data_IF_337701878142
#
_entry.id   IF_337701878142
#
_cell.length_a   1.000
_cell.length_b   1.000
_cell.length_c   1.000
_cell.angle_alpha   90.00
_cell.angle_beta   90.00
_cell.angle_gamma   90.00
#
_symmetry.space_group_name_H-M   'P 1'
#
loop_
_entity.id
_entity.type
_entity.pdbx_description
1 polymer ?
#
# COMPACT_ATOMS: atom_id res chain seq x y z
N UNK A 1 -14.44 11.17 -25.74
CA UNK A 1 -14.19 10.13 -25.80
C UNK A 1 -12.71 9.63 -25.33
N UNK A 2 -12.31 9.08 -24.36
CA UNK A 2 -10.87 8.81 -24.11
C UNK A 2 -9.93 9.53 -22.76
N UNK A 3 -10.49 9.88 -21.65
CA UNK A 3 -9.45 10.71 -20.39
C UNK A 3 -9.59 10.41 -19.46
N UNK A 4 -9.77 8.74 -18.63
CA UNK A 4 -9.46 8.36 -17.67
C UNK A 4 -8.06 8.45 -17.27
N UNK A 5 -7.45 8.61 -16.37
CA UNK A 5 -6.25 9.03 -15.64
C UNK A 5 -5.52 6.77 -16.00
N UNK A 6 -4.15 7.63 -16.12
CA UNK A 6 -3.52 5.95 -15.43
C UNK A 6 -4.11 5.19 -14.89
N UNK A 7 -3.83 6.10 -13.80
CA UNK A 7 -4.04 5.80 -12.40
C UNK A 7 -5.52 4.79 -12.24
N UNK A 8 -6.44 5.25 -12.85
CA UNK A 8 -7.73 4.73 -12.73
C UNK A 8 -7.66 3.45 -13.75
N UNK A 9 -7.33 3.29 -14.76
CA UNK A 9 -7.28 2.46 -15.32
C UNK A 9 -6.48 0.99 -15.05
N UNK A 10 -5.23 1.56 -14.31
CA UNK A 10 -4.72 0.69 -13.59
C UNK A 10 -5.15 0.26 -12.17
N UNK A 11 -6.52 0.79 -11.38
CA UNK A 11 -7.11 0.17 -10.36
C UNK A 11 -8.23 -0.47 -11.03
N UNK A 12 -9.16 -0.62 -12.21
CA UNK A 12 -10.17 -0.66 -12.95
C UNK A 12 -9.81 -2.27 -13.51
N UNK A 13 -11.27 -3.03 -12.01
CA UNK A 13 -11.41 -4.47 -12.82
C UNK A 13 -10.25 -4.95 -11.21
N UNK A 14 -9.75 -4.47 -10.84
CA UNK A 14 -8.56 -5.50 -9.98
C UNK A 14 -9.62 -5.49 -8.49
N UNK A 15 -9.22 -6.83 -8.01
CA UNK A 15 -9.75 -7.70 -6.45
C UNK A 15 -9.75 -6.31 -5.38
N UNK A 16 -8.29 -5.95 -5.21
CA UNK A 16 -7.55 -4.98 -4.37
C UNK A 16 -6.70 -4.59 -4.89
N UNK A 17 -6.55 -2.87 -3.80
CA UNK A 17 -5.54 -2.19 -4.00
C UNK A 17 -4.68 -2.39 -3.18
N UNK A 18 -3.37 -2.44 -3.55
CA UNK A 18 -2.23 -2.39 -1.96
C UNK A 18 -1.65 -0.61 -2.17
N UNK A 19 -1.91 0.21 -1.52
CA UNK A 19 -1.45 1.38 -1.55
C UNK A 19 -0.11 1.69 -1.01
N UNK A 20 1.15 2.13 -1.36
CA UNK A 20 2.27 2.52 -0.93
C UNK A 20 2.75 4.07 -0.52
N UNK A 21 2.76 4.38 0.59
CA UNK A 21 3.28 5.74 0.64
C UNK A 21 4.34 6.04 1.65
N UNK A 22 4.69 7.19 1.42
CA UNK A 22 5.99 7.45 3.17
C UNK A 22 5.01 8.75 3.83
N UNK A 23 5.96 8.53 4.85
CA UNK A 23 4.76 9.42 5.97
C UNK A 23 5.51 11.02 6.24
N UNK A 24 5.23 11.46 5.17
CA UNK A 24 5.76 12.93 4.52
C UNK A 24 4.09 13.60 4.08
N UNK A 25 3.91 15.12 4.35
CA UNK A 25 3.21 15.46 3.89
C UNK A 25 2.68 15.19 2.68
N UNK A 26 3.36 15.64 1.88
CA UNK A 26 3.02 15.05 0.34
C UNK A 26 2.55 13.72 0.49
N UNK A 27 3.28 12.28 1.06
CA UNK A 27 2.83 11.37 0.85
C UNK A 27 0.92 10.96 1.37
N UNK A 28 0.62 12.24 2.14
CA UNK A 28 -0.89 12.27 3.03
C UNK A 28 -1.50 12.48 1.52
N UNK A 29 -1.35 13.72 1.06
CA UNK A 29 -2.25 14.15 -0.22
C UNK A 29 -2.33 13.62 -1.35
N UNK A 30 -0.76 12.52 -1.80
CA UNK A 30 -1.20 11.84 -2.75
C UNK A 30 -1.90 10.58 -2.13
N UNK A 31 -1.93 9.58 -0.84
CA UNK A 31 -2.61 9.00 -0.37
C UNK A 31 -3.98 9.09 -0.98
N UNK A 32 -4.49 10.46 -0.44
CA UNK A 32 -5.75 10.84 0.15
C UNK A 32 -6.60 10.65 -1.67
N UNK A 33 -6.01 11.28 -2.81
CA UNK A 33 -6.23 11.49 -3.82
C UNK A 33 -6.31 9.75 -4.55
N UNK A 34 -5.32 9.01 -4.03
CA UNK A 34 -5.55 7.51 -4.23
C UNK A 34 -6.29 6.53 -3.67
N UNK A 35 -6.84 7.64 -2.43
CA UNK A 35 -7.90 6.43 -1.87
C UNK A 35 -9.21 6.79 -2.70
N UNK A 36 -9.86 7.91 -2.76
CA UNK A 36 -10.72 8.15 -3.60
C UNK A 36 -10.88 7.84 -4.80
N UNK A 37 -9.70 7.16 -5.56
CA UNK A 37 -9.76 6.32 -7.13
C UNK A 37 -10.51 5.28 -6.54
N UNK A 38 -9.97 4.23 -5.79
CA UNK A 38 -10.22 3.30 -4.94
C UNK A 38 -11.81 3.15 -5.07
N UNK A 39 -12.21 4.35 -4.00
CA UNK A 39 -13.67 4.39 -3.44
C UNK A 39 -14.29 4.80 -4.60
N UNK A 40 -13.73 5.39 -5.76
CA UNK A 40 -15.16 5.77 -6.70
C UNK A 40 -15.13 4.34 -7.83
N UNK A 41 -14.06 3.66 -7.93
CA UNK A 41 -14.03 2.40 -8.79
C UNK A 41 -14.15 1.27 -7.82
N UNK A 42 -14.89 1.38 -6.86
CA UNK A 42 -15.33 0.20 -5.47
C UNK A 42 -14.34 -0.46 -5.37
N UNK A 43 -13.53 -0.64 -5.54
CA UNK A 43 -12.18 -1.29 -5.36
C UNK A 43 -11.67 -1.54 -3.61
N UNK A 44 -11.88 -2.33 -2.70
CA UNK A 44 -10.94 -2.23 -1.63
C UNK A 44 -9.75 -2.21 -1.38
N UNK A 45 -9.41 -1.34 -0.42
CA UNK A 45 -7.98 -0.87 -0.49
C UNK A 45 -7.32 -1.13 0.56
N UNK A 46 -5.89 -0.80 0.96
CA UNK A 46 -4.88 -0.93 1.96
C UNK A 46 -3.97 -0.32 1.89
N UNK A 47 -3.15 -0.19 3.05
CA UNK A 47 -1.73 0.73 3.06
C UNK A 47 -0.77 0.21 3.27
N UNK A 48 0.75 -0.01 2.80
CA UNK A 48 2.37 0.24 3.43
C UNK A 48 2.46 1.68 3.22
N UNK A 49 2.93 1.97 4.59
CA UNK A 49 3.68 2.60 4.79
C UNK A 49 5.45 2.45 5.12
N UNK A 50 5.67 2.87 3.58
CA UNK A 50 7.18 2.54 3.50
C UNK A 50 8.02 4.03 4.26
N UNK A 51 9.05 3.49 4.70
CA UNK A 51 10.62 4.48 5.35
C UNK A 51 9.44 5.03 6.75
N UNK A 52 8.89 4.04 7.18
CA UNK A 52 8.25 4.26 8.38
C UNK A 52 8.94 4.75 9.93
N UNK A 53 8.66 5.50 10.51
CA UNK A 53 9.41 6.29 11.77
C UNK A 53 10.14 7.45 11.04
N UNK A 54 10.10 7.72 9.94
CA UNK A 54 10.94 9.06 9.33
C UNK A 54 10.10 10.03 8.89
N UNK A 55 9.24 10.80 9.49
CA UNK A 55 8.40 12.32 9.08
C UNK A 55 6.94 12.07 10.69
N UNK A 56 6.07 12.93 9.64
CA UNK A 56 4.89 12.92 10.37
C UNK A 56 3.74 12.12 10.30
N UNK A 57 2.94 12.38 11.31
CA UNK A 57 1.81 11.17 11.32
C UNK A 57 0.70 11.27 10.40
N UNK A 58 0.35 12.01 9.53
CA UNK A 58 -0.21 12.71 9.11
C UNK A 58 -0.58 11.87 7.89
N UNK A 59 -0.20 10.61 7.40
CA UNK A 59 -0.83 9.60 7.09
C UNK A 59 -1.65 8.71 8.29
N UNK A 60 -1.01 8.46 8.91
CA UNK A 60 -1.59 7.34 9.90
C UNK A 60 -3.20 7.88 10.47
N UNK A 61 -3.25 9.51 10.88
CA UNK A 61 -4.22 9.69 11.18
C UNK A 61 -4.84 10.00 10.05
N UNK A 62 -4.82 10.17 8.73
CA UNK A 62 -5.62 10.21 7.59
C UNK A 62 -5.94 8.32 7.42
N UNK A 63 -5.25 7.45 7.39
CA UNK A 63 -5.65 6.37 7.00
C UNK A 63 -7.10 5.94 8.22
N UNK A 64 -6.46 6.28 9.77
CA UNK A 64 -7.77 6.12 10.51
C UNK A 64 -8.85 6.88 10.72
N UNK A 65 -8.63 8.00 10.24
CA UNK A 65 -10.48 8.53 9.51
C UNK A 65 -10.80 8.37 8.87
N UNK A 66 -10.33 7.96 7.73
CA UNK A 66 -10.53 6.93 6.59
C UNK A 66 -11.19 5.95 6.56
N UNK A 67 -10.91 5.22 7.59
CA UNK A 67 -11.33 3.55 7.79
C UNK A 67 -10.67 2.45 6.75
N UNK A 68 -9.51 2.97 6.66
CA UNK A 68 -8.26 2.42 5.59
C UNK A 68 -7.65 1.16 6.45
N UNK A 69 -7.20 0.28 6.13
CA UNK A 69 -6.01 -0.46 7.49
C UNK A 69 -4.75 -0.13 6.89
N UNK A 70 -3.89 -0.06 8.02
CA UNK A 70 -2.30 -0.25 7.68
C UNK A 70 -1.77 -1.30 7.88
N UNK A 71 -1.42 -1.91 6.61
CA UNK A 71 -1.27 -3.81 6.50
C UNK A 71 0.21 -3.97 6.75
N UNK A 72 1.06 -2.76 6.92
CA UNK A 72 2.39 -3.28 6.62
C UNK A 72 3.11 -2.17 6.87
N UNK A 73 4.06 -1.95 7.88
CA UNK A 73 5.13 -0.65 7.71
C UNK A 73 6.53 -1.51 7.84
N UNK A 74 7.26 -0.79 6.68
CA UNK A 74 8.24 -0.82 6.31
C UNK A 74 9.34 0.42 6.91
N UNK A 75 10.31 0.33 7.83
CA UNK A 75 10.95 0.68 8.62
C UNK A 75 11.91 1.60 7.27
N UNK A 76 12.44 2.87 7.91
CA UNK A 76 13.83 3.36 7.28
C UNK A 76 14.89 2.72 7.60
N UNK A 77 15.88 1.91 6.34
CA UNK A 77 16.73 1.23 6.84
C UNK A 77 17.36 1.39 5.57
N UNK A 78 19.09 1.94 5.67
CA UNK A 78 19.83 2.00 4.59
C UNK A 78 20.15 0.88 3.60
N UNK A 79 20.17 -0.39 4.16
CA UNK A 79 20.41 -1.49 3.79
C UNK A 79 19.14 -1.82 2.64
N UNK A 80 18.17 -1.51 2.82
CA UNK A 80 16.79 -1.99 2.13
C UNK A 80 16.76 -0.66 1.03
N UNK A 81 17.45 0.47 1.49
CA UNK A 81 16.98 1.85 0.42
C UNK A 81 17.93 1.44 -0.65
N UNK A 82 19.34 0.49 -0.56
CA UNK A 82 20.63 0.44 -0.75
C UNK A 82 20.22 -0.93 -1.78
N UNK A 83 19.57 -1.74 -1.64
CA UNK A 83 19.10 -2.58 -2.10
C UNK A 83 18.25 -2.24 -3.41
N UNK A 84 17.25 -1.45 -2.77
CA UNK A 84 16.07 -0.91 -3.67
C UNK A 84 17.04 -0.18 -4.99
N UNK A 85 17.53 0.77 -4.43
CA UNK A 85 18.05 1.51 -5.50
C UNK A 85 19.51 0.54 -6.27
N UNK A 86 19.72 -0.83 -6.46
CA UNK A 86 20.73 -1.39 -7.47
C UNK A 86 19.40 -2.44 -7.83
N UNK A 87 18.26 -2.21 -7.95
CA UNK A 87 17.34 -3.59 -8.32
C UNK A 87 17.19 -4.54 -7.80
N UNK A 88 17.49 -5.12 -6.33
CA UNK A 88 17.35 -5.87 -5.51
C UNK A 88 16.21 -5.67 -4.44
N UNK A 89 15.98 -7.17 -4.11
CA UNK A 89 14.61 -7.05 -3.23
C UNK A 89 15.34 -7.09 -1.77
N UNK A 90 13.71 -6.81 -0.69
CA UNK A 90 14.14 -6.79 0.77
C UNK A 90 14.50 -7.88 0.69
N UNK A 91 14.28 -8.80 0.64
CA UNK A 91 14.27 -10.45 0.41
C UNK A 91 16.16 -10.72 0.45
N UNK A 92 16.29 -10.26 -0.40
CA UNK A 92 17.96 -10.21 -0.72
C UNK A 92 18.97 -9.42 0.64
N UNK A 93 18.08 -8.45 1.15
CA UNK A 93 18.97 -8.15 2.32
C UNK A 93 18.06 -8.73 3.90
N UNK A 94 16.95 -8.87 3.53
CA UNK A 94 16.95 -9.52 4.85
C UNK A 94 15.57 -10.93 4.76
N UNK A 95 15.46 -12.24 4.29
CA UNK A 95 14.95 -12.94 4.11
C UNK A 95 14.31 -13.02 5.31
N UNK A 96 14.05 -12.74 6.30
CA UNK A 96 13.18 -12.26 7.82
C UNK A 96 12.10 -11.74 7.13
N UNK A 97 12.11 -11.37 5.70
CA UNK A 97 10.71 -10.27 5.36
C UNK A 97 9.76 -11.75 4.82
N UNK A 98 10.44 -12.61 4.69
CA UNK A 98 9.73 -13.70 3.71
C UNK A 98 8.00 -13.75 4.45
N UNK A 99 8.24 -14.29 6.38
CA UNK A 99 6.78 -14.23 7.04
C UNK A 99 5.87 -13.29 6.70
N UNK A 100 6.72 -11.75 6.94
CA UNK A 100 6.18 -10.70 7.23
C UNK A 100 5.16 -10.32 5.65
N UNK A 101 5.94 -10.65 3.99
CA UNK A 101 5.46 -10.18 3.37
C UNK A 101 4.32 -11.44 2.72
N UNK A 102 4.55 -12.85 3.62
CA UNK A 102 3.40 -14.07 3.17
C UNK A 102 1.98 -13.51 4.12
N UNK A 103 2.09 -12.84 5.76
CA UNK A 103 1.20 -12.69 6.09
C UNK A 103 0.42 -11.56 5.55
N UNK A 104 1.05 -10.44 5.04
CA UNK A 104 0.39 -9.45 4.24
C UNK A 104 -0.50 -9.98 3.24
N UNK A 105 0.34 -10.88 2.63
CA UNK A 105 -0.71 -11.39 1.37
C UNK A 105 -1.65 -12.21 1.93
N UNK A 106 -2.11 -12.80 2.83
CA UNK A 106 -3.11 -14.02 3.36
C UNK A 106 -3.75 -13.40 4.22
N UNK A 107 -3.29 -11.94 4.46
CA UNK A 107 -4.49 -11.00 4.87
C UNK A 107 -5.28 -10.16 3.83
N UNK A 108 -4.56 -10.10 3.13
CA UNK A 108 -5.31 -9.49 1.71
C UNK A 108 -6.22 -10.38 1.01
N UNK A 109 -6.02 -11.67 0.79
CA UNK A 109 -6.47 -12.65 -0.06
C UNK A 109 -8.20 -12.97 1.14
N UNK A 110 -7.76 -12.89 2.64
CA UNK A 110 -8.98 -13.01 3.81
C UNK A 110 -9.67 -12.17 3.16
N UNK A 111 -9.53 -11.05 3.05
CA UNK A 111 -10.06 -9.65 3.37
C UNK A 111 -10.96 -9.47 1.94
N UNK A 112 -10.35 -10.33 0.83
CA UNK A 112 -11.72 -10.55 -0.63
C UNK A 112 -12.45 -12.07 -0.68
N UNK A 113 -12.12 -12.55 0.32
CA UNK A 113 -12.56 -13.95 0.16
C UNK A 113 -14.35 -14.03 0.31
N UNK A 114 -14.96 -12.75 -0.35
CA UNK A 114 -16.54 -13.28 0.15
C UNK A 114 -17.29 -13.17 -1.42
N UNK A 115 -16.51 -13.56 -2.24
CA UNK A 115 -17.67 -13.74 -3.62
C UNK A 115 -16.59 -14.70 -4.64
N UNK A 116 -15.71 -15.93 -3.92
CA UNK A 116 -15.65 -16.50 -5.00
C UNK A 116 -14.91 -17.86 -4.38
N UNK A 117 -16.06 -18.69 -3.63
CA UNK A 117 -15.93 -20.01 -3.69
C UNK A 117 -17.35 -20.66 -3.07
N UNK A 118 -18.09 -20.82 -4.69
CA UNK A 118 -19.64 -21.11 -4.98
C UNK A 118 -19.82 -22.58 -5.72
#
# INVERSE_FOLDING_TARGET
PGTACPMQETIAGADYCLLVTEPTPFGSSDLAAAVETCRTLAVPCGVVVNRAGVGDQGVYDYCQRAGIPVLLEIPWQRAIAAAYARGGTILAVDPGWASTLRALYEQIRSSNGGGADS
#
